data_IF_684298001931
#
_entry.id   IF_684298001931
#
_cell.length_a   1.000
_cell.length_b   1.000
_cell.length_c   1.000
_cell.angle_alpha   90.00
_cell.angle_beta   90.00
_cell.angle_gamma   90.00
#
_symmetry.space_group_name_H-M   'P 1'
#
loop_
_entity.id
_entity.type
_entity.pdbx_description
1 polymer ?
#
# COMPACT_ATOMS: atom_id res chain seq x y z
N UNK A 1 -2.04 21.50 15.69
CA UNK A 1 -3.36 21.21 15.98
C UNK A 1 -3.53 20.80 17.39
N UNK A 2 -2.55 20.01 18.03
CA UNK A 2 -2.62 19.84 19.91
C UNK A 2 -2.44 21.43 20.17
N UNK A 3 -0.93 22.03 20.00
CA UNK A 3 -0.81 23.28 20.18
C UNK A 3 -1.39 24.41 19.85
N UNK A 4 -2.11 24.26 18.86
CA UNK A 4 -2.99 25.36 18.40
C UNK A 4 -4.67 25.66 19.41
N UNK A 5 -4.65 23.93 19.71
CA UNK A 5 -6.04 24.36 20.80
C UNK A 5 -5.34 24.39 21.92
N UNK A 6 -4.11 23.89 22.91
CA UNK A 6 -3.68 24.98 24.01
C UNK A 6 -3.47 26.01 23.92
N UNK A 7 -3.39 27.15 22.82
CA UNK A 7 -2.87 28.53 22.65
C UNK A 7 -4.25 28.71 22.53
N UNK A 8 -4.83 28.56 22.11
CA UNK A 8 -6.44 29.25 21.62
C UNK A 8 -7.39 29.32 22.98
N UNK A 9 -7.63 27.72 23.43
CA UNK A 9 -8.17 27.79 24.54
C UNK A 9 -7.65 28.35 26.28
N UNK A 10 -6.34 28.08 25.83
CA UNK A 10 -5.81 29.19 27.10
C UNK A 10 -6.21 30.61 27.30
N UNK A 11 -6.09 31.20 25.79
CA UNK A 11 -6.77 33.04 25.63
C UNK A 11 -8.29 32.94 25.67
N UNK A 12 -8.71 31.68 26.36
CA UNK A 12 -10.24 31.64 26.08
C UNK A 12 -10.12 31.79 27.72
N UNK A 13 -9.66 31.44 28.54
CA UNK A 13 -9.34 31.52 30.32
C UNK A 13 -8.83 30.04 31.14
N UNK A 14 -9.02 28.89 29.52
CA UNK A 14 -9.00 27.35 30.66
C UNK A 14 -7.35 27.38 30.85
N UNK A 15 -7.29 26.41 32.23
CA UNK A 15 -5.51 26.04 32.59
C UNK A 15 -5.19 24.77 31.47
N UNK A 16 -4.04 25.54 31.61
CA UNK A 16 -3.03 23.93 30.53
C UNK A 16 -3.52 22.58 31.55
N UNK A 17 -3.51 22.36 32.82
CA UNK A 17 -3.73 20.78 32.96
C UNK A 17 -5.09 20.54 32.61
N UNK A 18 -5.98 21.81 32.51
CA UNK A 18 -7.75 21.12 32.44
C UNK A 18 -8.03 20.91 30.94
N UNK A 19 -6.58 21.33 29.97
CA UNK A 19 -6.76 21.03 28.43
C UNK A 19 -5.77 19.78 28.03
N UNK A 20 -4.74 19.65 28.98
CA UNK A 20 -3.84 18.18 28.26
C UNK A 20 -4.50 17.12 28.98
N UNK A 21 -5.43 17.06 30.33
CA UNK A 21 -6.04 16.23 30.58
C UNK A 21 -6.97 15.60 29.66
N UNK A 22 -7.45 15.99 29.10
CA UNK A 22 -9.30 16.29 27.82
C UNK A 22 -8.43 15.80 26.62
N UNK A 23 -7.14 16.46 26.37
CA UNK A 23 -6.76 16.63 24.47
C UNK A 23 -6.78 15.44 24.63
N UNK A 24 -6.83 14.14 23.99
CA UNK A 24 -6.31 12.94 23.12
C UNK A 24 -6.10 12.84 21.76
N UNK A 25 -5.16 12.52 21.65
CA UNK A 25 -4.60 11.97 20.02
C UNK A 25 -5.11 10.89 19.70
N UNK A 26 -5.23 10.75 17.95
CA UNK A 26 -5.73 9.42 17.23
C UNK A 26 -4.76 9.28 16.07
N UNK A 27 -3.84 8.33 16.50
CA UNK A 27 -3.28 7.36 15.46
C UNK A 27 -2.90 6.30 14.36
N UNK A 28 -3.52 6.86 12.99
CA UNK A 28 -3.10 5.66 12.73
C UNK A 28 -1.85 5.02 12.42
N UNK A 29 -1.50 3.41 12.73
CA UNK A 29 -0.73 2.34 12.69
C UNK A 29 -0.87 1.84 11.68
N UNK A 30 0.46 1.88 11.02
CA UNK A 30 0.86 1.05 9.29
C UNK A 30 1.72 -0.07 9.84
N UNK A 31 2.35 -0.61 8.62
CA UNK A 31 2.83 -1.72 8.53
C UNK A 31 3.97 -1.35 8.80
N UNK A 32 4.64 -0.64 9.00
CA UNK A 32 6.13 0.09 9.32
C UNK A 32 6.38 -0.37 10.33
N UNK A 33 6.60 -1.99 11.13
CA UNK A 33 6.99 -2.18 12.26
C UNK A 33 7.92 -0.88 13.55
N UNK A 34 8.95 -0.72 12.92
CA UNK A 34 10.03 0.07 13.60
C UNK A 34 9.66 1.59 13.45
N UNK A 35 9.13 1.92 12.40
CA UNK A 35 8.54 3.41 12.33
C UNK A 35 7.38 3.69 12.98
N UNK A 36 6.75 3.06 13.58
CA UNK A 36 5.35 2.96 13.69
C UNK A 36 5.48 3.07 15.30
N UNK A 37 6.30 2.07 15.77
CA UNK A 37 6.88 2.38 17.55
C UNK A 37 7.90 3.56 17.27
N UNK A 38 8.59 3.96 16.65
CA UNK A 38 9.73 4.91 16.53
C UNK A 38 8.30 6.75 16.99
N UNK A 39 7.70 6.37 15.83
CA UNK A 39 6.47 7.20 16.15
C UNK A 39 5.55 7.92 16.98
N UNK A 40 5.36 6.52 18.03
CA UNK A 40 4.44 6.47 19.66
C UNK A 40 5.61 7.50 20.53
N UNK A 41 7.11 7.07 20.47
CA UNK A 41 7.78 7.43 21.35
C UNK A 41 8.56 9.19 20.71
N UNK A 42 8.42 9.26 19.73
CA UNK A 42 8.91 10.75 19.15
C UNK A 42 7.83 11.79 19.75
N UNK A 43 6.37 11.21 20.00
CA UNK A 43 4.73 11.45 19.25
C UNK A 43 5.10 12.19 21.16
N UNK A 44 5.57 11.34 22.14
CA UNK A 44 5.09 11.53 23.39
C UNK A 44 6.14 12.97 23.83
N UNK A 45 7.36 12.71 23.65
CA UNK A 45 8.31 13.43 23.67
C UNK A 45 8.44 15.13 23.00
N UNK A 46 7.93 15.45 21.46
CA UNK A 46 7.22 16.42 21.01
C UNK A 46 6.46 17.12 21.95
N UNK A 47 5.10 16.06 22.01
CA UNK A 47 4.06 17.19 23.18
C UNK A 47 4.62 17.39 24.27
N UNK A 48 5.20 16.56 25.62
CA UNK A 48 6.12 17.12 26.10
C UNK A 48 6.72 18.34 26.37
N UNK A 49 7.84 18.24 25.14
CA UNK A 49 8.57 19.87 25.13
C UNK A 49 7.30 20.97 24.59
N UNK A 50 6.15 20.64 24.24
CA UNK A 50 4.91 21.78 23.24
C UNK A 50 4.44 22.47 24.90
N UNK A 51 3.85 21.21 25.53
CA UNK A 51 3.33 21.70 26.72
C UNK A 51 4.65 22.34 28.05
N UNK A 52 5.61 21.85 28.08
CA UNK A 52 6.67 22.28 29.15
C UNK A 52 6.87 24.07 28.66
N UNK A 53 6.58 24.39 26.96
CA UNK A 53 6.99 25.75 27.02
C UNK A 53 5.96 26.49 27.56
N UNK A 54 4.81 25.84 27.96
CA UNK A 54 3.79 26.89 28.92
C UNK A 54 4.45 27.38 30.53
N UNK A 55 5.84 26.51 30.81
CA UNK A 55 6.15 26.83 32.26
C UNK A 55 6.84 25.48 32.62
N UNK A 56 7.39 25.39 33.45
CA UNK A 56 8.18 24.27 33.92
C UNK A 56 7.74 23.58 34.83
N UNK A 57 6.28 24.26 35.74
CA UNK A 57 5.48 23.49 36.44
C UNK A 57 4.54 22.42 35.53
N UNK A 58 4.36 22.42 34.11
CA UNK A 58 3.97 21.82 33.34
C UNK A 58 4.45 20.75 32.87
N UNK A 59 6.01 20.39 32.80
CA UNK A 59 6.81 19.26 33.04
C UNK A 59 6.33 18.06 33.57
N UNK A 60 5.75 18.44 34.07
CA UNK A 60 5.17 16.60 34.95
C UNK A 60 3.80 15.85 34.35
N UNK A 61 3.42 15.42 34.99
CA UNK A 61 2.09 15.12 34.67
C UNK A 61 1.06 15.78 33.28
N UNK A 62 1.12 16.79 33.46
CA UNK A 62 0.38 17.81 32.37
C UNK A 62 0.96 17.37 30.82
N UNK A 63 2.38 17.04 31.06
CA UNK A 63 2.89 16.70 29.48
C UNK A 63 3.42 15.31 29.38
N UNK A 64 2.47 14.57 30.06
CA UNK A 64 2.03 13.16 29.54
C UNK A 64 0.52 13.12 28.47
N UNK A 65 1.10 12.79 27.37
CA UNK A 65 -0.01 12.57 26.22
C UNK A 65 -0.95 11.25 26.67
N UNK A 66 -2.04 11.41 25.83
CA UNK A 66 -2.91 10.64 25.87
C UNK A 66 -2.90 10.03 24.18
N UNK A 67 -2.27 8.88 23.74
CA UNK A 67 -2.61 8.25 22.76
C UNK A 67 -3.74 6.95 22.11
N UNK A 68 -4.64 7.52 21.25
CA UNK A 68 -5.57 6.19 21.04
C UNK A 68 -4.57 5.87 19.72
N UNK A 69 -4.06 5.01 19.67
CA UNK A 69 -3.91 4.13 18.17
C UNK A 69 -5.31 3.03 17.42
N UNK A 70 -5.14 3.46 15.98
CA UNK A 70 -5.91 2.54 15.31
C UNK A 70 -5.34 2.20 13.82
N UNK A 71 -5.35 0.30 13.59
CA UNK A 71 -4.87 0.47 12.74
C UNK A 71 -5.17 1.04 11.68
N UNK A 72 -4.59 0.91 10.34
CA UNK A 72 -4.52 1.96 9.16
C UNK A 72 -5.35 0.79 8.29
N UNK A 73 -5.99 1.68 7.31
CA UNK A 73 -6.90 1.11 6.24
C UNK A 73 -6.07 0.73 4.78
N UNK A 74 -4.88 2.07 4.84
CA UNK A 74 -3.91 2.41 3.87
C UNK A 74 -3.67 1.59 3.13
N UNK A 75 -2.77 -0.14 3.98
CA UNK A 75 -2.34 -1.14 3.67
C UNK A 75 -3.13 -2.36 3.53
N UNK A 76 -4.70 -2.28 3.72
CA UNK A 76 -5.86 -3.80 3.52
C UNK A 76 -6.62 -3.62 2.32
N UNK A 77 -6.68 -4.82 1.87
CA UNK A 77 -6.68 -5.16 0.55
C UNK A 77 -8.30 -5.86 0.77
N UNK A 78 -9.05 -5.85 -0.74
CA UNK A 78 -9.90 -6.87 -0.86
C UNK A 78 -9.49 -8.20 -1.67
N UNK A 79 -8.76 -8.28 -2.68
CA UNK A 79 -7.78 -9.79 -2.60
C UNK A 79 -7.10 -10.35 -1.43
N UNK A 80 -7.20 -11.34 -1.06
CA UNK A 80 -6.34 -12.00 -0.25
C UNK A 80 -6.80 -11.45 1.53
N UNK A 81 -7.65 -11.59 1.35
CA UNK A 81 -8.51 -10.38 2.51
C UNK A 81 -8.24 -11.18 3.70
N UNK A 82 -7.95 -12.37 4.06
CA UNK A 82 -7.51 -12.84 5.44
C UNK A 82 -6.13 -12.60 5.46
N UNK A 83 -5.02 -11.88 4.69
CA UNK A 83 -3.76 -11.34 5.05
C UNK A 83 -3.83 -9.93 5.65
N UNK A 84 -5.20 -9.33 5.55
CA UNK A 84 -5.49 -8.47 6.31
C UNK A 84 -5.29 -8.82 8.04
N UNK A 85 -5.69 -10.12 8.63
CA UNK A 85 -5.55 -10.86 10.12
C UNK A 85 -4.18 -10.12 10.65
N UNK A 86 -3.27 -10.78 9.75
CA UNK A 86 -1.65 -10.98 9.99
C UNK A 86 -1.16 -9.42 9.92
N UNK A 87 -1.93 -8.20 8.98
CA UNK A 87 -1.22 -7.32 8.81
C UNK A 87 -1.73 -6.46 10.32
N UNK A 88 -2.85 -6.35 10.65
CA UNK A 88 -3.90 -5.67 11.71
C UNK A 88 -3.02 -6.03 12.93
N UNK A 89 -2.38 -7.29 13.31
CA UNK A 89 -2.03 -8.17 13.86
C UNK A 89 -0.22 -7.58 14.33
N UNK A 90 0.46 -7.54 13.52
CA UNK A 90 1.82 -6.51 13.26
C UNK A 90 1.74 -5.30 13.43
N UNK A 91 0.83 -4.79 13.35
CA UNK A 91 0.17 -3.13 13.54
C UNK A 91 0.29 -3.07 14.84
N UNK A 92 -0.70 -4.03 15.51
CA UNK A 92 -1.23 -3.90 17.17
C UNK A 92 -0.20 -4.41 17.91
N UNK A 93 0.89 -4.55 17.80
CA UNK A 93 2.09 -5.46 18.09
C UNK A 93 2.68 -4.08 18.47
N UNK A 94 3.19 -3.36 17.59
CA UNK A 94 4.29 -2.23 17.05
C UNK A 94 3.28 -0.93 17.57
N UNK A 95 1.99 -0.74 18.45
CA UNK A 95 1.26 0.01 19.21
C UNK A 95 1.39 -0.33 20.31
N UNK A 96 1.05 -1.12 20.71
CA UNK A 96 1.33 -2.00 22.17
C UNK A 96 3.24 -1.32 22.51
N UNK A 97 3.39 -2.00 22.03
CA UNK A 97 4.89 -2.00 22.33
C UNK A 97 5.56 0.09 22.11
N UNK A 98 5.20 0.44 21.46
CA UNK A 98 5.15 1.91 21.37
C UNK A 98 4.53 2.89 22.46
N UNK A 99 3.52 2.20 23.55
CA UNK A 99 2.85 2.44 24.72
C UNK A 99 1.82 3.39 24.47
N UNK A 100 1.02 3.17 23.53
CA UNK A 100 -0.52 3.98 23.25
C UNK A 100 -0.93 3.30 24.83
N UNK A 101 -1.91 4.46 24.83
CA UNK A 101 -2.86 4.12 26.15
C UNK A 101 -4.10 3.20 25.86
N UNK A 102 -4.92 3.53 24.48
CA UNK A 102 -5.92 2.86 23.79
C UNK A 102 -5.44 2.13 22.39
N UNK A 103 -5.98 1.33 22.45
CA UNK A 103 -6.18 1.11 20.59
C UNK A 103 -7.41 0.08 19.88
N UNK A 104 -7.42 0.82 19.00
CA UNK A 104 -8.54 0.60 17.91
C UNK A 104 -8.39 -1.30 16.78
N UNK A 105 -7.80 -2.20 16.54
CA UNK A 105 -7.80 -3.46 15.60
C UNK A 105 -9.33 -3.06 14.82
N UNK A 106 -9.18 -2.99 13.26
CA UNK A 106 -10.30 -2.42 12.29
C UNK A 106 -10.39 -4.56 12.22
N UNK A 107 -11.54 -4.44 11.77
CA UNK A 107 -11.50 -6.05 11.48
C UNK A 107 -11.43 -6.61 10.07
N UNK A 108 -10.94 -7.42 9.59
CA UNK A 108 -10.11 -7.63 8.26
C UNK A 108 -10.70 -7.51 7.21
N UNK A 109 -12.60 -7.52 7.29
CA UNK A 109 -13.46 -7.25 5.93
C UNK A 109 -13.51 -5.94 6.37
N UNK A 110 -13.18 -5.19 6.50
CA UNK A 110 -13.58 -3.48 6.53
C UNK A 110 -13.69 -2.67 5.41
N UNK A 111 -12.84 -3.36 4.53
CA UNK A 111 -12.46 -3.07 3.28
C UNK A 111 -13.78 -3.01 1.98
N UNK A 112 -14.35 -4.18 2.43
CA UNK A 112 -15.34 -4.83 1.35
C UNK A 112 -16.86 -4.86 1.69
N UNK A 113 -16.81 -5.08 3.41
CA UNK A 113 -18.58 -5.31 3.87
C UNK A 113 -17.76 -4.55 4.75
N UNK A 114 -19.54 -4.57 5.83
CA UNK A 114 -19.82 -4.20 6.90
C UNK A 114 -19.07 -5.60 7.93
N UNK A 115 -18.59 -5.10 9.01
CA UNK A 115 -18.20 -5.96 9.82
C UNK A 115 -18.83 -6.71 10.26
N UNK A 116 -18.72 -8.17 10.60
CA UNK A 116 -19.77 -8.86 11.27
C UNK A 116 -19.37 -9.58 12.38
N UNK A 117 -20.22 -10.34 13.50
CA UNK A 117 -19.76 -11.06 14.95
C UNK A 117 -18.41 -11.54 14.46
N UNK A 118 -18.32 -12.31 13.86
CA UNK A 118 -17.04 -13.29 13.57
C UNK A 118 -15.86 -12.25 13.39
N UNK A 119 -15.96 -11.02 12.06
CA UNK A 119 -14.63 -10.32 11.60
C UNK A 119 -14.24 -9.31 13.15
N UNK A 120 -15.02 -8.59 13.69
CA UNK A 120 -15.10 -8.08 15.00
C UNK A 120 -14.64 -9.03 16.43
N UNK A 121 -14.89 -10.29 16.59
CA UNK A 121 -14.06 -10.96 17.39
C UNK A 121 -12.93 -10.99 17.23
N UNK A 122 -12.51 -11.53 16.19
CA UNK A 122 -11.02 -11.68 15.59
C UNK A 122 -10.31 -10.88 15.99
N UNK A 123 -10.94 -9.63 15.33
CA UNK A 123 -10.09 -7.82 15.70
C UNK A 123 -9.86 -7.89 17.27
N UNK A 124 -11.07 -7.36 18.30
CA UNK A 124 -10.63 -7.98 19.73
C UNK A 124 -10.35 -8.86 19.82
N UNK A 125 -10.24 -10.20 19.80
CA UNK A 125 -9.05 -11.11 19.97
C UNK A 125 -7.47 -11.00 20.12
N UNK A 126 -7.38 -10.05 18.99
CA UNK A 126 -6.01 -9.80 18.90
C UNK A 126 -5.04 -8.91 19.54
N UNK A 127 -6.46 -7.67 20.63
CA UNK A 127 -5.65 -7.37 21.39
C UNK A 127 -5.20 -8.55 22.82
N UNK A 128 -6.47 -9.09 22.90
CA UNK A 128 -6.21 -10.19 24.26
C UNK A 128 -5.26 -11.28 23.90
N UNK A 129 -4.97 -11.38 22.74
CA UNK A 129 -3.44 -12.12 22.25
C UNK A 129 -2.60 -12.10 23.17
N UNK A 130 -2.14 -10.36 22.54
CA UNK A 130 -1.34 -9.69 22.84
C UNK A 130 -0.87 -9.66 24.64
N UNK A 131 -2.27 -9.43 25.25
CA UNK A 131 -2.27 -8.99 26.99
C UNK A 131 -2.13 -10.23 27.32
N UNK A 132 -3.01 -11.24 26.73
CA UNK A 132 -3.24 -12.53 27.82
C UNK A 132 -1.97 -13.45 27.62
N UNK A 133 -1.83 -13.66 25.90
CA UNK A 133 -0.47 -14.73 26.21
C UNK A 133 0.36 -14.17 25.58
N UNK A 134 0.82 -12.92 25.04
CA UNK A 134 2.49 -12.56 24.52
C UNK A 134 2.91 -11.67 25.98
N UNK A 135 1.93 -11.39 26.53
CA UNK A 135 2.16 -10.17 27.69
C UNK A 135 3.08 -9.24 27.83
N UNK A 136 2.41 -8.12 26.38
CA UNK A 136 3.01 -7.17 26.06
C UNK A 136 2.78 -5.79 26.96
N UNK A 137 1.77 -5.94 27.92
CA UNK A 137 1.51 -5.39 28.73
C UNK A 137 2.17 -5.18 30.22
N UNK A 138 2.97 -6.26 30.35
CA UNK A 138 4.28 -6.31 31.34
C UNK A 138 5.20 -5.48 31.29
N UNK A 139 5.65 -4.79 30.36
CA UNK A 139 6.71 -4.10 30.07
C UNK A 139 6.51 -3.04 29.51
N UNK A 140 7.38 -2.15 29.87
CA UNK A 140 7.20 -0.24 29.34
C UNK A 140 8.36 0.34 28.48
N UNK A 141 8.11 0.47 27.58
CA UNK A 141 9.01 0.54 26.51
C UNK A 141 10.04 -0.20 26.57
N UNK A 142 9.85 -1.57 25.89
CA UNK A 142 10.96 -2.53 25.82
C UNK A 142 12.15 -2.14 24.72
N UNK A 143 11.54 -1.17 23.44
CA UNK A 143 12.56 -0.90 23.04
C UNK A 143 13.66 0.29 23.19
N UNK A 144 13.50 0.69 24.75
CA UNK A 144 14.09 1.55 25.09
C UNK A 144 15.71 0.92 24.91
N UNK A 145 16.77 1.49 24.60
CA UNK A 145 18.32 1.74 24.29
C UNK A 145 18.68 0.86 23.49
N UNK A 146 17.29 0.27 22.42
CA UNK A 146 17.94 -0.11 21.31
C UNK A 146 18.78 0.94 20.52
N UNK A 147 19.50 0.56 19.86
CA UNK A 147 20.39 1.57 19.02
C UNK A 147 19.80 2.24 17.63
N UNK A 148 19.00 1.39 17.58
CA UNK A 148 18.47 1.21 15.67
C UNK A 148 17.08 2.35 16.59
N UNK A 149 16.40 1.72 17.04
CA UNK A 149 15.11 2.63 17.62
C UNK A 149 15.46 3.79 18.52
N UNK A 150 16.87 4.43 19.31
CA UNK A 150 16.40 5.05 19.61
C UNK A 150 17.08 6.63 18.37
N UNK A 151 18.14 6.07 17.50
CA UNK A 151 18.17 6.83 16.72
C UNK A 151 17.18 7.27 15.70
N UNK A 152 16.09 6.17 15.46
CA UNK A 152 15.31 6.64 14.24
C UNK A 152 13.65 7.29 15.10
N UNK A 153 13.60 7.21 16.52
CA UNK A 153 13.63 8.55 16.96
C UNK A 153 13.46 9.57 17.43
N UNK A 154 14.58 9.50 17.32
CA UNK A 154 15.43 11.22 17.25
C UNK A 154 15.42 11.38 15.75
N UNK A 155 15.54 10.88 14.85
CA UNK A 155 15.58 11.37 13.88
C UNK A 155 13.96 11.88 12.95
N UNK A 156 13.05 10.94 13.64
CA UNK A 156 11.04 11.48 13.18
C UNK A 156 11.22 12.48 14.44
N UNK A 157 12.13 12.59 15.40
CA UNK A 157 11.44 14.04 16.39
C UNK A 157 12.02 15.12 15.57
N UNK A 158 13.20 15.17 15.34
CA UNK A 158 13.64 16.60 14.57
C UNK A 158 13.22 16.58 13.29
N UNK A 159 12.32 15.79 12.39
CA UNK A 159 12.12 16.17 11.33
C UNK A 159 10.26 16.67 11.60
N UNK A 160 9.60 15.94 12.48
CA UNK A 160 8.80 16.58 12.76
C UNK A 160 8.33 17.74 13.44
N UNK A 161 9.45 18.16 14.20
CA UNK A 161 9.81 19.84 14.85
C UNK A 161 10.08 20.59 13.82
N UNK A 162 10.30 20.40 12.66
CA UNK A 162 10.65 21.01 11.27
C UNK A 162 9.90 21.45 11.09
N UNK A 163 8.71 20.18 10.48
CA UNK A 163 7.01 20.61 10.19
C UNK A 163 6.44 21.50 11.01
N UNK A 164 6.63 20.88 12.18
CA UNK A 164 5.57 22.05 13.09
C UNK A 164 6.13 23.13 13.13
N UNK A 165 7.69 23.91 13.63
CA UNK A 165 7.70 25.40 13.07
C UNK A 165 7.37 25.72 11.78
N UNK A 166 7.36 25.11 10.55
CA UNK A 166 6.97 25.89 9.13
C UNK A 166 5.33 26.25 9.22
N UNK A 167 4.73 25.40 9.98
CA UNK A 167 3.25 25.29 10.30
C UNK A 167 3.10 26.82 10.98
N UNK A 168 3.49 26.67 12.01
CA UNK A 168 3.76 27.81 12.86
C UNK A 168 4.38 29.18 12.51
N UNK A 169 5.07 29.48 11.49
CA UNK A 169 5.59 29.93 10.84
C UNK A 169 4.55 31.06 9.66
N UNK A 170 3.53 30.17 8.80
CA UNK A 170 2.49 30.14 8.28
C UNK A 170 1.45 31.05 8.87
N UNK A 171 1.39 30.90 10.15
CA UNK A 171 0.77 31.57 11.49
C UNK A 171 -0.30 30.42 12.33
N UNK A 172 0.43 29.06 12.22
CA UNK A 172 -0.80 28.65 13.03
C UNK A 172 -1.12 27.11 11.88
N UNK A 173 -1.79 26.01 12.76
CA UNK A 173 -2.21 24.93 11.82
C UNK A 173 -3.68 25.13 11.46
N UNK A 174 -4.53 26.54 11.88
CA UNK A 174 -5.42 26.70 11.40
C UNK A 174 -5.62 27.32 9.99
N UNK A 175 -4.68 28.69 9.88
CA UNK A 175 -4.16 29.21 8.90
C UNK A 175 -3.74 28.75 7.44
N UNK A 176 -2.60 27.71 8.00
CA UNK A 176 -2.00 26.55 7.18
C UNK A 176 -3.03 25.50 6.54
N UNK A 177 -4.43 25.22 7.03
CA UNK A 177 -4.91 24.42 6.99
C UNK A 177 -5.95 24.87 5.83
N UNK A 178 -6.53 26.25 6.37
CA UNK A 178 -6.88 27.31 5.42
C UNK A 178 -6.97 27.42 4.01
N UNK A 179 -5.47 28.09 4.21
CA UNK A 179 -4.62 27.93 2.98
C UNK A 179 -4.24 26.80 1.91
N UNK A 180 -4.64 25.80 2.48
CA UNK A 180 -4.48 24.59 1.93
C UNK A 180 -3.00 23.70 2.02
N UNK A 181 -2.15 24.58 2.60
CA UNK A 181 -0.76 23.93 2.83
C UNK A 181 -0.54 22.70 3.20
N UNK A 182 -0.98 22.34 4.60
CA UNK A 182 -1.15 20.93 4.66
C UNK A 182 -1.75 20.60 3.83
N UNK A 183 -2.72 20.60 3.29
CA UNK A 183 -3.32 19.25 2.49
C UNK A 183 -2.57 19.01 0.96
N UNK A 184 -2.14 19.95 1.02
CA UNK A 184 -1.09 20.08 -0.60
C UNK A 184 0.23 18.39 -0.21
N UNK A 185 0.70 18.89 0.99
CA UNK A 185 1.75 18.50 1.15
C UNK A 185 1.76 17.34 1.83
N UNK A 186 0.04 16.58 2.48
CA UNK A 186 -0.65 15.40 2.69
C UNK A 186 -0.61 15.21 1.80
N UNK A 187 -1.57 15.82 0.65
CA UNK A 187 -1.42 14.72 -0.78
C UNK A 187 -0.48 14.12 -1.58
N UNK A 188 0.78 14.96 -1.81
CA UNK A 188 2.07 14.95 -1.90
C UNK A 188 2.74 13.80 -1.86
N UNK A 189 2.64 13.85 -0.37
CA UNK A 189 2.95 12.32 0.19
C UNK A 189 2.36 10.80 -0.41
N UNK A 190 1.03 10.90 -0.82
CA UNK A 190 0.36 9.82 -1.08
C UNK A 190 0.27 9.88 -2.20
N UNK A 191 0.46 10.49 -2.89
CA UNK A 191 0.73 10.52 -4.20
C UNK A 191 1.92 9.80 -4.69
N UNK A 192 3.06 10.06 -3.84
CA UNK A 192 4.32 9.43 -4.09
C UNK A 192 4.29 8.15 -3.64
N UNK A 193 3.52 7.41 -2.35
CA UNK A 193 3.15 6.14 -2.02
C UNK A 193 2.19 5.45 -2.97
N UNK A 194 1.45 6.05 -3.56
CA UNK A 194 0.75 5.15 -4.89
C UNK A 194 1.46 5.07 -5.83
N UNK A 195 2.11 6.20 -5.80
CA UNK A 195 3.45 5.92 -7.29
C UNK A 195 4.18 4.89 -6.39
N UNK A 196 4.72 4.45 -5.54
CA UNK A 196 5.90 3.59 -5.41
C UNK A 196 4.81 1.97 -5.22
N UNK A 197 3.58 1.77 -4.98
CA UNK A 197 2.43 0.45 -5.07
C UNK A 197 2.56 0.10 -6.54
N UNK A 198 2.09 1.41 -7.35
CA UNK A 198 2.41 0.84 -9.04
C UNK A 198 3.49 0.57 -9.56
N UNK A 199 4.84 1.15 -8.66
CA UNK A 199 6.20 -0.08 -9.33
C UNK A 199 6.23 -0.96 -8.44
N UNK A 200 5.66 -1.45 -7.88
CA UNK A 200 6.40 -2.19 -6.94
C UNK A 200 7.47 -2.05 -5.71
N UNK A 201 7.64 -0.67 -5.42
CA UNK A 201 8.33 -0.19 -4.62
C UNK A 201 7.62 -0.60 -3.47
N UNK A 202 7.08 -0.31 -3.04
CA UNK A 202 5.54 -0.65 -1.42
C UNK A 202 4.37 -1.60 -2.33
N UNK A 203 5.17 -3.07 -1.07
CA UNK A 203 4.43 -4.14 -1.74
C UNK A 203 3.48 -4.81 -0.83
N UNK A 204 1.93 -4.81 -1.57
CA UNK A 204 0.94 -5.58 -1.07
C UNK A 204 0.65 -6.90 -1.18
N UNK A 205 0.72 -7.61 -0.49
CA UNK A 205 0.86 -9.35 -0.42
C UNK A 205 -0.56 -9.72 -1.36
N UNK A 206 -1.14 -10.67 -2.50
CA UNK A 206 -2.41 -10.48 -2.24
C UNK A 206 -2.91 -9.86 -3.49
N UNK A 207 -1.99 -8.83 -3.93
CA UNK A 207 -2.81 -7.18 -4.68
C UNK A 207 -1.74 -7.06 -5.58
N UNK A 208 -0.16 -6.26 -5.40
CA UNK A 208 0.47 -5.86 -6.53
C UNK A 208 1.95 -7.17 -6.39
N UNK A 209 1.58 -8.08 -5.65
CA UNK A 209 2.68 -9.18 -5.29
C UNK A 209 2.04 -10.33 -4.88
N UNK A 210 2.77 -11.73 -5.38
CA UNK A 210 1.77 -13.32 -5.06
C UNK A 210 0.39 -12.85 -5.05
N UNK A 211 -0.18 -12.57 -6.28
CA UNK A 211 -1.71 -12.72 -6.05
C UNK A 211 -2.20 -13.82 -6.50
N UNK A 212 -3.18 -14.31 -5.61
CA UNK A 212 -4.08 -15.34 -5.48
C UNK A 212 -4.88 -15.42 -7.29
N UNK A 213 -4.45 -16.65 -8.15
CA UNK A 213 -4.82 -16.76 -9.59
C UNK A 213 -6.32 -16.82 -9.58
N UNK A 214 -7.49 -17.54 -8.39
CA UNK A 214 -8.19 -18.50 -8.43
C UNK A 214 -9.15 -17.19 -8.14
N UNK A 215 -8.72 -16.23 -6.59
CA UNK A 215 -9.64 -15.87 -6.07
C UNK A 215 -10.74 -14.48 -7.02
N UNK A 216 -11.55 -14.71 -6.79
CA UNK A 216 -12.59 -13.34 -7.23
C UNK A 216 -12.94 -12.56 -6.56
N UNK A 217 -12.91 -10.91 -6.81
CA UNK A 217 -13.98 -10.32 -5.80
C UNK A 217 -15.25 -9.41 -5.90
N UNK A 218 -15.68 -9.45 -7.09
CA UNK A 218 -16.57 -8.49 -8.02
C UNK A 218 -17.70 -9.24 -7.28
N UNK A 219 -18.36 -10.80 -6.20
CA UNK A 219 -19.36 -11.09 -6.00
C UNK A 219 -19.18 -10.64 -4.27
N UNK A 220 -18.51 -10.02 -4.12
CA UNK A 220 -18.18 -9.89 -2.37
C UNK A 220 -18.08 -8.45 -2.22
N UNK A 221 -18.16 -7.61 -3.63
CA UNK A 221 -18.51 -6.12 -3.00
C UNK A 221 -19.91 -5.91 -2.80
N UNK A 222 -20.69 -5.37 -2.09
CA UNK A 222 -21.82 -4.22 -1.85
C UNK A 222 -21.74 -3.29 -2.86
N UNK A 223 -22.69 -2.46 -3.60
CA UNK A 223 -22.98 -1.55 -4.11
C UNK A 223 -22.61 -0.31 -3.25
N UNK A 224 -23.37 -0.40 -2.23
CA UNK A 224 -23.45 0.54 -0.92
C UNK A 224 -21.83 0.64 -0.35
N UNK A 225 -21.03 -0.12 -0.40
CA UNK A 225 -19.55 0.37 0.10
C UNK A 225 -18.72 0.68 -0.77
N UNK A 226 -19.00 1.11 -2.28
CA UNK A 226 -18.65 1.41 -3.53
C UNK A 226 -19.17 3.17 -3.57
N UNK A 227 -20.25 3.25 -2.71
CA UNK A 227 -20.97 4.68 -2.62
C UNK A 227 -20.74 5.22 -1.50
N UNK A 228 -19.86 4.54 -0.57
CA UNK A 228 -20.01 5.10 1.14
C UNK A 228 -17.92 5.91 0.98
N UNK A 229 -17.43 5.73 -0.06
CA UNK A 229 -16.13 6.47 -0.45
C UNK A 229 -16.30 7.94 -0.98
N UNK A 230 -17.49 8.21 -1.52
CA UNK A 230 -17.23 9.55 -2.07
C UNK A 230 -18.44 10.75 -2.32
N UNK A 231 -19.33 10.34 -0.63
CA UNK A 231 -20.73 11.22 -0.60
C UNK A 231 -20.44 12.20 0.69
N UNK A 232 -19.28 12.98 0.96
CA UNK A 232 -19.83 14.25 1.75
C UNK A 232 -20.51 15.04 1.07
N UNK A 233 -22.03 15.01 1.69
CA UNK A 233 -23.26 15.60 0.77
C UNK A 233 -23.10 17.24 1.89
N UNK A 234 -21.67 17.42 2.18
CA UNK A 234 -21.52 19.32 2.17
C UNK A 234 -21.36 19.88 0.90
N UNK A 235 -21.90 20.98 0.34
CA UNK A 235 -21.37 21.83 -1.08
C UNK A 235 -19.90 21.90 -1.32
N UNK A 236 -19.56 22.24 -2.33
CA UNK A 236 -18.22 22.90 -2.43
C UNK A 236 -17.25 22.83 -1.48
N UNK A 237 -16.47 21.98 -1.22
CA UNK A 237 -15.78 22.58 -0.28
C UNK A 237 -14.60 23.99 -0.57
N UNK A 238 -14.31 24.32 0.26
CA UNK A 238 -13.96 25.98 0.21
C UNK A 238 -12.17 25.53 0.19
N UNK A 239 -11.98 24.38 1.13
CA UNK A 239 -11.00 23.95 1.47
C UNK A 239 -10.40 22.26 0.40
N UNK A 240 -9.21 22.49 -0.03
CA UNK A 240 -8.52 20.81 -0.73
C UNK A 240 -9.08 20.00 0.16
N UNK A 241 -9.74 19.12 0.17
CA UNK A 241 -9.73 17.73 0.46
C UNK A 241 -8.69 17.11 0.61
N UNK A 242 -8.44 16.09 1.16
CA UNK A 242 -7.61 15.21 1.46
C UNK A 242 -7.73 13.82 1.02
N UNK A 243 -6.93 12.72 0.07
CA UNK A 243 -7.06 12.26 -0.37
C UNK A 243 -7.01 10.44 0.61
N UNK A 244 -8.05 9.76 0.84
CA UNK A 244 -8.40 8.98 1.66
C UNK A 244 -7.97 8.01 1.10
N UNK A 245 -7.77 7.14 -0.16
CA UNK A 245 -7.42 6.12 -1.17
C UNK A 245 -6.51 4.94 -0.33
N UNK A 246 -7.06 3.67 -0.05
CA UNK A 246 -6.25 2.92 0.00
C UNK A 246 -4.98 2.69 -1.16
N UNK A 247 -3.64 1.96 -0.68
CA UNK A 247 -2.98 1.73 -1.41
C UNK A 247 -2.98 1.20 -2.58
N UNK A 248 -3.93 0.06 -2.33
CA UNK A 248 -4.38 -1.09 -2.94
C UNK A 248 -5.32 -0.50 -3.87
N UNK A 249 -6.04 0.57 -3.46
CA UNK A 249 -7.16 0.76 -4.93
C UNK A 249 -7.19 0.70 -5.93
N UNK A 250 -6.10 1.07 -6.85
CA UNK A 250 -5.79 1.23 -7.81
C UNK A 250 -5.64 -0.16 -8.98
N UNK A 251 -4.80 -1.06 -8.12
CA UNK A 251 -4.47 -2.52 -8.34
C UNK A 251 -6.26 -3.24 -8.22
N UNK A 252 -6.95 -3.01 -7.49
CA UNK A 252 -7.90 -3.36 -6.87
C UNK A 252 -9.08 -3.28 -8.43
N UNK A 253 -9.05 -2.01 -8.39
CA UNK A 253 -10.26 -1.20 -9.26
C UNK A 253 -9.41 -1.59 -11.09
N UNK A 254 -8.37 -2.17 -11.39
CA UNK A 254 -7.82 -2.94 -12.25
C UNK A 254 -8.76 -4.54 -12.52
N UNK A 255 -7.98 -4.81 -11.59
CA UNK A 255 -8.52 -6.18 -11.33
C UNK A 255 -10.05 -6.35 -11.33
N UNK A 256 -10.72 -5.71 -10.45
CA UNK A 256 -12.66 -5.58 -10.71
C UNK A 256 -12.63 -5.58 -12.28
N UNK A 257 -12.49 -4.18 -13.12
CA UNK A 257 -12.63 -4.44 -14.24
C UNK A 257 -12.38 -5.24 -14.85
N UNK A 258 -11.17 -6.23 -15.17
CA UNK A 258 -11.16 -7.62 -15.04
C UNK A 258 -12.34 -8.54 -15.20
N UNK A 259 -12.89 -8.90 -13.68
CA UNK A 259 -13.43 -9.38 -13.79
C UNK A 259 -14.72 -8.86 -14.27
N UNK A 260 -15.43 -7.98 -14.28
CA UNK A 260 -16.70 -7.90 -14.39
C UNK A 260 -16.66 -7.62 -16.05
N UNK A 261 -15.88 -7.56 -16.66
CA UNK A 261 -15.73 -7.84 -18.20
C UNK A 261 -16.35 -8.83 -18.55
N UNK A 262 -16.46 -9.87 -17.71
CA UNK A 262 -16.24 -11.56 -18.18
C UNK A 262 -15.89 -11.65 -19.00
N UNK A 263 -14.42 -11.30 -19.59
CA UNK A 263 -13.31 -11.90 -20.66
C UNK A 263 -12.54 -12.39 -19.45
N UNK A 264 -12.35 -14.23 -20.29
CA UNK A 264 -11.35 -14.83 -19.55
C UNK A 264 -9.89 -14.37 -20.32
N UNK A 265 -8.88 -13.10 -20.07
CA UNK A 265 -8.06 -13.16 -20.30
C UNK A 265 -6.57 -14.44 -19.91
N UNK A 266 -6.58 -15.04 -21.20
CA UNK A 266 -4.91 -16.13 -21.04
C UNK A 266 -3.69 -15.53 -20.97
N UNK A 267 -2.59 -15.53 -20.04
CA UNK A 267 -1.49 -15.31 -20.40
C UNK A 267 -0.71 -16.56 -20.89
N UNK A 268 -0.25 -16.54 -21.66
CA UNK A 268 0.76 -17.95 -22.09
C UNK A 268 2.28 -17.89 -21.62
N UNK A 269 3.09 -18.50 -20.79
CA UNK A 269 4.58 -18.31 -20.46
C UNK A 269 5.20 -19.12 -21.84
N UNK A 270 5.62 -18.08 -22.78
CA UNK A 270 6.71 -19.20 -24.00
C UNK A 270 8.28 -18.82 -23.17
N UNK A 271 7.98 -20.80 -22.83
CA UNK A 271 9.46 -20.54 -21.88
C UNK A 271 10.41 -21.32 -23.03
N UNK A 272 11.86 -20.57 -23.19
CA UNK A 272 12.75 -21.13 -24.09
C UNK A 272 14.28 -21.45 -23.62
N UNK A 273 15.18 -21.60 -24.16
CA UNK A 273 16.30 -21.49 -23.68
C UNK A 273 16.83 -21.81 -22.37
N UNK A 274 17.17 -21.03 -22.28
CA UNK A 274 18.50 -21.42 -20.63
C UNK A 274 17.43 -21.57 -19.28
N UNK A 275 17.39 -23.35 -18.94
CA UNK A 275 16.48 -23.05 -17.91
C UNK A 275 16.19 -22.53 -16.79
N UNK A 276 17.03 -21.70 -16.16
CA UNK A 276 17.46 -21.49 -14.95
C UNK A 276 16.71 -19.65 -15.11
N UNK A 277 16.96 -18.89 -16.33
CA UNK A 277 16.94 -17.71 -16.95
C UNK A 277 15.17 -17.89 -17.44
N UNK A 278 14.57 -18.97 -18.29
CA UNK A 278 13.23 -18.69 -18.42
C UNK A 278 11.90 -19.50 -17.38
N UNK A 279 12.45 -20.02 -16.01
CA UNK A 279 11.95 -20.00 -15.33
C UNK A 279 12.28 -19.00 -14.46
N UNK A 280 12.84 -17.73 -14.49
CA UNK A 280 12.65 -16.90 -13.22
C UNK A 280 12.05 -15.67 -14.33
N UNK A 281 12.20 -15.58 -15.37
CA UNK A 281 11.36 -14.63 -16.43
C UNK A 281 9.70 -15.42 -16.20
N UNK A 282 9.40 -16.52 -16.56
CA UNK A 282 7.96 -17.32 -16.29
C UNK A 282 7.28 -16.66 -14.63
N UNK A 283 8.51 -16.94 -13.78
CA UNK A 283 7.70 -16.70 -12.39
C UNK A 283 7.46 -15.11 -12.39
N UNK A 284 8.44 -14.51 -13.21
CA UNK A 284 8.38 -12.62 -12.58
C UNK A 284 6.84 -12.34 -13.43
N UNK A 285 6.71 -12.79 -14.56
CA UNK A 285 5.65 -12.53 -15.29
C UNK A 285 4.17 -13.17 -15.03
N UNK A 286 4.06 -14.62 -15.11
CA UNK A 286 3.19 -14.92 -13.70
C UNK A 286 2.76 -14.12 -13.17
N UNK A 287 3.21 -13.74 -11.88
CA UNK A 287 3.38 -12.57 -10.61
C UNK A 287 2.61 -11.30 -11.39
N UNK A 288 3.44 -10.59 -12.62
CA UNK A 288 3.41 -9.68 -12.98
C UNK A 288 1.43 -9.59 -13.60
N UNK A 289 1.38 -10.38 -14.60
CA UNK A 289 -0.11 -10.14 -15.60
C UNK A 289 -1.19 -10.74 -14.38
N UNK A 290 -0.97 -11.82 -13.55
CA UNK A 290 -1.94 -11.96 -12.66
C UNK A 290 -2.39 -11.21 -11.32
N UNK A 291 -1.71 -9.67 -11.36
CA UNK A 291 -2.23 -8.78 -10.74
C UNK A 291 -3.17 -8.11 -11.47
N UNK A 292 -3.63 -8.03 -12.46
CA UNK A 292 -4.85 -7.75 -13.41
C UNK A 292 -5.82 -8.66 -13.56
N UNK A 293 -5.80 -10.38 -12.71
CA UNK A 293 -6.64 -11.37 -12.59
C UNK A 293 -6.98 -11.61 -13.72
N UNK A 294 -5.77 -11.93 -14.56
CA UNK A 294 -5.32 -12.73 -16.00
C UNK A 294 -4.94 -14.21 -15.84
N UNK A 295 -5.84 -14.95 -16.21
CA UNK A 295 -5.29 -16.32 -16.52
C UNK A 295 -3.76 -16.90 -16.94
N UNK A 296 -3.07 -17.28 -15.40
CA UNK A 296 -2.07 -17.68 -16.00
C UNK A 296 -1.33 -18.72 -16.16
N UNK A 297 -0.93 -19.27 -17.62
CA UNK A 297 -0.60 -20.77 -18.31
C UNK A 297 0.92 -20.70 -18.38
N UNK A 298 1.61 -21.15 -17.53
CA UNK A 298 2.95 -21.90 -17.39
C UNK A 298 2.91 -23.54 -17.77
N UNK A 299 4.70 -23.55 -18.43
CA UNK A 299 4.72 -24.85 -18.97
C UNK A 299 6.39 -25.02 -18.36
N UNK A 300 6.96 -26.59 -18.88
CA UNK A 300 8.16 -27.33 -18.44
C UNK A 300 8.99 -26.43 -19.63
N UNK A 301 8.64 -25.74 -20.75
CA UNK A 301 9.37 -25.05 -21.70
C UNK A 301 9.53 -26.26 -23.25
N UNK A 302 9.66 -25.45 -24.30
CA UNK A 302 9.34 -25.61 -25.72
C UNK A 302 11.25 -25.71 -26.45
N UNK A 303 11.24 -26.65 -27.46
CA UNK A 303 12.35 -27.10 -28.01
C UNK A 303 12.67 -25.74 -28.94
N UNK A 304 11.84 -25.08 -29.47
CA UNK A 304 11.42 -24.56 -31.18
C UNK A 304 10.29 -23.36 -30.79
N UNK A 305 10.54 -22.26 -31.31
CA UNK A 305 9.70 -21.22 -30.94
C UNK A 305 8.64 -21.92 -31.36
N UNK A 306 8.29 -22.44 -32.76
CA UNK A 306 7.10 -22.72 -33.38
C UNK A 306 6.44 -23.44 -32.57
N UNK A 307 6.88 -24.35 -31.89
CA UNK A 307 6.25 -25.47 -30.66
C UNK A 307 5.72 -24.35 -30.06
N UNK A 308 6.02 -23.79 -28.99
CA UNK A 308 5.51 -22.70 -27.92
C UNK A 308 4.57 -22.06 -28.40
N UNK A 309 4.78 -21.31 -29.57
CA UNK A 309 3.66 -20.09 -30.16
C UNK A 309 2.53 -21.10 -30.63
N UNK A 310 2.79 -22.38 -31.17
CA UNK A 310 1.75 -23.27 -30.97
C UNK A 310 0.57 -23.77 -30.05
N UNK A 311 1.25 -23.95 -29.30
CA UNK A 311 0.65 -24.43 -28.21
C UNK A 311 0.62 -23.42 -27.13
N UNK A 312 0.65 -22.14 -26.97
CA UNK A 312 0.04 -20.81 -27.00
C UNK A 312 -1.51 -20.61 -26.95
N UNK A 313 -1.30 -20.69 -28.50
CA UNK A 313 -2.48 -20.08 -29.61
C UNK A 313 -3.53 -21.38 -29.25
N UNK A 314 -3.28 -22.97 -29.30
CA UNK A 314 -3.72 -23.88 -29.00
C UNK A 314 -4.84 -23.44 -27.37
N UNK A 315 -4.28 -23.10 -26.60
CA UNK A 315 -4.85 -22.35 -25.30
C UNK A 315 -5.82 -21.10 -25.67
N UNK A 316 -6.13 -20.62 -26.59
CA UNK A 316 -6.69 -19.48 -26.92
C UNK A 316 -5.86 -17.86 -25.71
N UNK A 317 -5.02 -18.37 -25.83
CA UNK A 317 -4.18 -16.96 -25.72
C UNK A 317 -4.13 -15.51 -25.53
N UNK A 318 -4.61 -14.71 -25.34
CA UNK A 318 -4.36 -13.57 -25.49
C UNK A 318 -3.18 -12.43 -25.71
N UNK A 319 -2.36 -12.84 -25.13
CA UNK A 319 -0.85 -12.59 -24.50
C UNK A 319 -0.01 -13.73 -24.50
N UNK A 320 1.12 -13.61 -25.35
CA UNK A 320 2.21 -14.57 -25.11
C UNK A 320 3.36 -13.51 -24.77
N UNK A 321 4.06 -14.33 -24.06
CA UNK A 321 5.17 -13.72 -22.83
C UNK A 321 6.45 -14.61 -23.42
N UNK A 322 7.69 -14.09 -23.86
CA UNK A 322 8.55 -14.75 -24.65
C UNK A 322 9.68 -14.61 -23.10
N UNK A 323 9.87 -15.82 -22.22
CA UNK A 323 10.83 -16.13 -21.17
C UNK A 323 11.68 -16.98 -21.33
N UNK A 324 12.82 -16.44 -21.75
CA UNK A 324 13.99 -16.72 -21.94
C UNK A 324 15.57 -15.85 -21.19
N UNK A 325 17.02 -16.00 -21.48
CA UNK A 325 17.83 -15.19 -21.27
C UNK A 325 17.89 -13.79 -21.90
N UNK A 326 18.57 -12.96 -21.42
CA UNK A 326 18.61 -11.90 -22.33
C UNK A 326 19.26 -11.38 -23.46
N UNK A 327 19.96 -12.29 -23.33
CA UNK A 327 21.62 -13.18 -24.81
C UNK A 327 20.57 -13.76 -25.62
N UNK A 328 19.84 -14.56 -25.32
CA UNK A 328 18.53 -15.32 -26.36
C UNK A 328 17.34 -14.62 -26.94
N UNK A 329 17.10 -13.66 -26.92
CA UNK A 329 16.00 -12.75 -26.78
C UNK A 329 16.51 -12.15 -28.42
N UNK A 330 18.05 -12.25 -28.82
CA UNK A 330 17.95 -11.29 -30.03
C UNK A 330 17.65 -12.24 -31.12
N UNK A 331 17.85 -13.80 -31.38
CA UNK A 331 17.44 -15.15 -31.46
C UNK A 331 15.47 -15.07 -31.78
N UNK A 332 15.18 -15.32 -30.20
CA UNK A 332 13.86 -16.13 -30.28
C UNK A 332 12.64 -14.76 -30.22
N UNK A 333 13.39 -13.40 -30.27
CA UNK A 333 12.05 -12.77 -30.06
C UNK A 333 11.72 -12.09 -31.49
N UNK A 334 12.56 -12.37 -32.32
CA UNK A 334 12.14 -11.68 -33.97
C UNK A 334 11.68 -12.56 -34.47
N UNK A 335 11.75 -14.03 -34.47
CA UNK A 335 11.43 -15.22 -34.51
C UNK A 335 9.58 -15.43 -34.48
N UNK A 336 9.71 -15.61 -32.60
CA UNK A 336 8.05 -15.79 -32.45
C UNK A 336 7.34 -14.94 -32.99
N UNK A 337 7.81 -13.03 -33.09
CA UNK A 337 7.09 -12.07 -33.50
C UNK A 337 6.66 -12.47 -34.44
N UNK A 338 7.32 -12.65 -35.60
CA UNK A 338 6.74 -13.12 -36.96
C UNK A 338 6.16 -14.22 -37.08
N UNK A 339 6.15 -15.50 -36.58
CA UNK A 339 5.56 -16.24 -36.62
C UNK A 339 4.12 -16.33 -35.81
N UNK A 340 3.96 -15.23 -34.72
CA UNK A 340 2.46 -14.81 -33.95
C UNK A 340 2.12 -13.98 -35.12
N UNK A 341 2.42 -13.48 -35.92
CA UNK A 341 1.45 -12.49 -36.64
C UNK A 341 0.19 -11.99 -36.37
N UNK A 342 0.22 -11.00 -35.33
CA UNK A 342 -0.38 -10.70 -34.77
C UNK A 342 -1.53 -11.32 -33.97
N UNK A 343 -1.40 -12.70 -33.93
CA UNK A 343 -2.61 -13.52 -33.33
C UNK A 343 -3.13 -13.34 -32.10
N UNK A 344 -1.77 -12.34 -31.28
CA UNK A 344 -1.99 -12.38 -29.91
C UNK A 344 -0.79 -11.44 -29.45
N UNK A 345 -1.48 -10.24 -28.24
CA UNK A 345 -0.27 -9.43 -27.97
C UNK A 345 1.06 -10.09 -27.76
N UNK A 346 2.28 -9.57 -27.96
CA UNK A 346 3.47 -10.73 -27.91
C UNK A 346 4.43 -9.31 -26.56
N UNK A 347 5.06 -10.10 -25.83
CA UNK A 347 5.82 -9.17 -24.61
C UNK A 347 6.94 -9.93 -24.54
N UNK A 348 7.52 -9.67 -24.21
CA UNK A 348 8.87 -10.15 -24.00
C UNK A 348 9.56 -9.18 -22.52
N UNK A 349 9.64 -10.93 -21.36
CA UNK A 349 10.02 -10.72 -20.49
C UNK A 349 11.51 -10.28 -19.91
N UNK A 350 12.07 -9.03 -20.37
CA UNK A 350 13.10 -8.52 -19.78
C UNK A 350 13.82 -7.07 -20.12
N UNK A 351 14.67 -6.92 -20.14
CA UNK A 351 15.25 -5.59 -21.01
C UNK A 351 16.71 -6.40 -21.24
N UNK A 352 16.66 -6.77 -22.59
CA UNK A 352 18.20 -6.93 -23.65
C UNK A 352 18.61 -5.49 -23.76
N UNK A 353 19.93 -5.74 -23.77
CA UNK A 353 20.57 -5.10 -24.80
C UNK A 353 20.45 -4.68 -26.36
N UNK A 354 20.05 -5.45 -26.87
CA UNK A 354 18.95 -5.78 -28.32
C UNK A 354 17.64 -5.11 -28.46
N UNK A 355 16.84 -4.77 -27.04
CA UNK A 355 15.89 -3.62 -27.07
C UNK A 355 15.91 -2.91 -28.09
N UNK A 356 16.19 -1.81 -28.75
CA UNK A 356 16.14 -1.17 -29.53
C UNK A 356 15.98 -1.54 -31.15
N UNK A 357 16.88 -3.03 -31.37
CA UNK A 357 17.00 -3.95 -32.31
C UNK A 357 15.20 -4.52 -32.78
N UNK A 358 14.86 -5.44 -31.54
CA UNK A 358 13.54 -5.82 -31.27
C UNK A 358 12.50 -4.85 -31.92
N UNK A 359 12.78 -3.40 -31.03
CA UNK A 359 11.91 -2.55 -31.23
C UNK A 359 11.43 -2.26 -32.62
N UNK A 360 12.42 -1.68 -33.17
CA UNK A 360 12.60 -1.88 -35.34
C UNK A 360 11.88 -2.53 -36.06
N UNK A 361 11.68 -4.00 -35.56
CA UNK A 361 10.81 -5.36 -36.18
C UNK A 361 9.96 -5.28 -35.47
N UNK A 362 9.01 -4.17 -34.50
CA UNK A 362 7.63 -3.81 -34.53
C UNK A 362 7.60 -4.61 -33.14
N UNK A 363 8.55 -4.83 -32.17
CA UNK A 363 8.04 -5.34 -30.71
C UNK A 363 7.95 -4.47 -29.88
N UNK A 364 6.86 -3.94 -29.35
CA UNK A 364 6.83 -2.99 -28.21
C UNK A 364 6.65 -3.07 -26.99
N UNK A 365 6.39 -4.50 -26.76
CA UNK A 365 6.20 -4.37 -25.24
C UNK A 365 6.60 -5.35 -24.23
N UNK A 366 7.56 -4.65 -23.58
CA UNK A 366 8.77 -5.10 -22.65
C UNK A 366 8.20 -5.12 -21.20
N UNK A 367 8.35 -6.07 -20.28
CA UNK A 367 8.16 -6.26 -18.49
C UNK A 367 9.40 -6.48 -18.15
N UNK A 368 10.00 -5.49 -17.21
CA UNK A 368 10.87 -6.19 -16.49
C UNK A 368 10.89 -5.48 -14.91
N UNK A 369 11.96 -5.55 -13.83
CA UNK A 369 11.55 -5.05 -12.34
C UNK A 369 11.58 -3.35 -12.15
N UNK A 370 11.88 -2.78 -13.31
CA UNK A 370 11.88 -1.40 -13.75
C UNK A 370 10.80 -0.70 -13.71
N UNK A 371 9.96 -1.59 -14.49
CA UNK A 371 8.63 -1.62 -15.33
C UNK A 371 7.35 -0.97 -13.81
N UNK A 372 6.53 0.24 -14.14
CA UNK A 372 5.26 0.82 -13.67
C UNK A 372 4.14 -0.61 -14.07
N UNK A 373 4.41 -1.09 -12.58
CA UNK A 373 2.91 -2.82 -13.10
C UNK A 373 1.82 -2.05 -13.70
N UNK A 374 1.08 -1.19 -12.80
CA UNK A 374 -0.20 -0.96 -13.21
C UNK A 374 -0.40 -0.33 -14.24
N UNK A 375 0.49 0.48 -14.60
CA UNK A 375 0.29 1.17 -15.45
C UNK A 375 0.37 0.36 -17.22
N UNK A 376 1.85 -0.44 -17.29
CA UNK A 376 1.55 -1.34 -18.24
C UNK A 376 0.11 -2.27 -18.01
N UNK A 377 -0.52 -2.76 -16.98
CA UNK A 377 -1.51 -3.49 -16.64
C UNK A 377 -2.58 -2.62 -17.73
N UNK A 378 -3.28 -1.55 -17.10
CA UNK A 378 -4.08 -0.48 -17.70
C UNK A 378 -3.69 -0.64 -19.00
N UNK A 379 -2.63 -0.41 -19.46
CA UNK A 379 -2.51 -0.46 -21.12
C UNK A 379 -2.91 -1.88 -21.50
N UNK A 380 -2.49 -3.13 -21.00
CA UNK A 380 -3.18 -4.50 -21.89
C UNK A 380 -4.69 -4.47 -22.01
N UNK A 381 -5.10 -4.17 -20.76
CA UNK A 381 -6.60 -3.96 -20.30
C UNK A 381 -7.27 -2.93 -21.41
N UNK A 382 -6.90 -2.03 -21.59
CA UNK A 382 -7.36 -1.18 -23.09
C UNK A 382 -7.07 -2.09 -24.09
N UNK A 383 -5.93 -2.48 -24.61
CA UNK A 383 -5.71 -2.99 -25.46
C UNK A 383 -6.36 -4.36 -25.67
N UNK A 384 -6.98 -5.00 -24.50
CA UNK A 384 -8.16 -6.00 -24.39
C UNK A 384 -9.32 -5.57 -24.92
N UNK A 385 -9.99 -4.22 -24.74
CA UNK A 385 -10.75 -3.89 -24.19
C UNK A 385 -11.59 -4.19 -23.03
N UNK A 386 -11.19 -4.00 -22.27
CA UNK A 386 -11.16 -3.97 -20.84
C UNK A 386 -11.09 -2.47 -20.23
N UNK A 387 -12.66 -2.19 -20.11
CA UNK A 387 -12.86 -0.27 -19.16
C UNK A 387 -13.35 -0.33 -17.98
#
# INVERSE_FOLDING_TARGET
>A
MGAELLDKLTEAGFSIEELTSRIKFVFGVGSNYFMELAKFRAARWLWAEIVGAYGDQYKGDAAKIYMHAVTSTWNKTIYDAHVNLLRTQTEAMSATLGGVDSLTVQPFDVTYQESDNFSERIARNQQLLLKEESHFDKVIDPAAGSYYIEHLTNALAEQAWKLFLAVEEEGGFAVAAEAGSVQKAVNASNAKRHAAVAARKEIFLGTNQFPNFTETAAQKLHEEAEAATHSCGCGQPSIEALNFDRGASEFEALRLATERSGKEVKVFMLTIGNLAMRLARSQFSSNFFACAGYKIQDNLGFATVQEGVDAGLATGASIIVLCSSDDEYAEFAPEAFKYLAGRAEFVVAGAPACTDDLKAVGIENFINVKSNVLETLRQFNHKLGIN
#
